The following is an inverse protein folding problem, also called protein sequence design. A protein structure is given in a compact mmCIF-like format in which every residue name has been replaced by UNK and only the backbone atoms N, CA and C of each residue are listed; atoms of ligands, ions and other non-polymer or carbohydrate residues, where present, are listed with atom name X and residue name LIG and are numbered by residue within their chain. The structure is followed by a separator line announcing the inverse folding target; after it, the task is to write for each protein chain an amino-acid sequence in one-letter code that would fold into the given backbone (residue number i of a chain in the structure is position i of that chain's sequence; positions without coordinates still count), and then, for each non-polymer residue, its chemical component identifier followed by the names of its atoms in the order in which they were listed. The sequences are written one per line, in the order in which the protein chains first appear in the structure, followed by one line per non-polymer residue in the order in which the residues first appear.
data_IF_736362424066
#
_entry.id   IF_736362424066
#
_cell.length_a   1.000
_cell.length_b   1.000
_cell.length_c   1.000
_cell.angle_alpha   90.00
_cell.angle_beta   90.00
_cell.angle_gamma   90.00
#
_symmetry.space_group_name_H-M   'P 1'
#
loop_
_entity.id
_entity.type
_entity.pdbx_description
1 polymer ?
#
# COMPACT_ATOMS: atom_id res chain seq x y z
N UNK A 1 10.20 -2.84 -30.44
CA UNK A 1 10.35 -3.40 -28.36
C UNK A 1 10.03 -2.09 -28.06
N UNK A 2 9.32 -2.46 -26.91
CA UNK A 2 7.94 -1.98 -25.75
C UNK A 2 8.97 -1.85 -24.41
N UNK A 3 9.26 -0.43 -24.22
CA UNK A 3 9.59 0.07 -23.05
C UNK A 3 8.49 0.69 -22.09
N UNK A 4 8.69 0.35 -20.52
CA UNK A 4 8.44 1.11 -19.63
C UNK A 4 8.79 2.54 -19.13
N UNK A 5 8.11 3.48 -19.29
CA UNK A 5 8.49 4.63 -18.42
C UNK A 5 8.05 5.39 -17.45
N UNK A 6 8.19 6.16 -16.58
CA UNK A 6 7.75 6.38 -15.54
C UNK A 6 7.55 7.84 -15.45
N UNK A 7 6.73 8.85 -15.34
CA UNK A 7 6.99 10.16 -15.53
C UNK A 7 6.02 11.20 -14.43
N UNK A 8 6.17 12.09 -14.75
CA UNK A 8 5.53 13.00 -13.50
C UNK A 8 5.46 13.02 -11.91
N UNK A 9 5.29 13.42 -11.20
CA UNK A 9 5.48 13.56 -9.60
C UNK A 9 4.82 12.50 -8.76
N UNK A 10 3.31 12.37 -9.53
CA UNK A 10 2.73 11.20 -9.25
C UNK A 10 3.07 9.91 -10.07
N UNK A 11 4.55 9.55 -10.43
CA UNK A 11 5.22 8.41 -10.76
C UNK A 11 4.17 7.46 -11.62
N UNK A 12 3.33 8.21 -12.98
CA UNK A 12 2.56 7.69 -13.71
C UNK A 12 3.60 6.70 -14.93
N UNK A 13 3.20 5.88 -14.78
CA UNK A 13 3.75 4.65 -16.21
C UNK A 13 2.68 4.89 -17.55
N UNK A 14 4.02 5.23 -18.47
CA UNK A 14 3.92 5.26 -19.78
C UNK A 14 4.52 3.83 -20.37
N UNK A 15 4.18 3.65 -21.63
CA UNK A 15 4.37 2.89 -22.68
C UNK A 15 4.81 3.56 -23.63
N UNK A 16 5.70 3.21 -23.83
CA UNK A 16 6.51 3.54 -25.03
C UNK A 16 6.47 2.33 -26.40
N UNK A 17 6.13 2.15 -27.24
CA UNK A 17 5.70 1.10 -28.30
C UNK A 17 6.53 1.63 -29.43
N UNK A 18 6.58 0.28 -29.79
CA UNK A 18 7.62 0.14 -30.96
C UNK A 18 8.88 0.93 -31.75
N UNK A 19 9.54 1.12 -30.79
CA UNK A 19 10.93 1.81 -30.77
C UNK A 19 12.00 0.76 -31.33
N UNK A 20 12.76 1.80 -32.43
CA UNK A 20 13.74 0.71 -33.18
C UNK A 20 14.98 0.87 -31.88
N UNK A 21 15.19 1.78 -31.50
CA UNK A 21 16.20 1.82 -31.00
C UNK A 21 16.28 1.73 -29.74
N UNK A 22 17.55 1.00 -29.42
CA UNK A 22 17.70 0.13 -27.73
C UNK A 22 18.41 1.40 -26.91
N UNK A 23 17.33 1.30 -25.92
CA UNK A 23 17.45 2.16 -24.66
C UNK A 23 17.73 1.15 -23.32
N UNK A 24 18.76 1.74 -22.30
CA UNK A 24 19.24 1.47 -21.20
C UNK A 24 18.33 1.91 -20.39
N UNK A 25 18.03 1.03 -19.22
CA UNK A 25 17.15 0.85 -18.05
C UNK A 25 17.55 2.46 -17.52
N UNK A 26 17.00 3.18 -16.48
CA UNK A 26 17.50 4.32 -16.03
C UNK A 26 18.05 5.76 -16.95
N UNK A 27 17.87 5.19 -18.58
CA UNK A 27 17.77 6.32 -19.22
C UNK A 27 16.82 7.58 -19.49
N UNK A 28 16.88 8.96 -19.32
CA UNK A 28 15.94 9.66 -18.86
C UNK A 28 15.48 9.77 -20.82
N UNK A 29 14.24 9.68 -21.05
CA UNK A 29 14.24 10.58 -22.03
C UNK A 29 13.23 11.54 -22.16
N UNK A 30 12.73 12.29 -22.95
CA UNK A 30 11.74 13.40 -23.43
C UNK A 30 10.77 12.40 -23.95
N UNK A 31 9.55 12.43 -23.55
CA UNK A 31 8.21 12.08 -24.06
C UNK A 31 7.57 13.04 -24.30
N UNK A 32 6.20 12.84 -24.99
CA UNK A 32 4.89 13.75 -25.16
C UNK A 32 3.60 12.75 -24.87
N UNK A 33 3.16 12.56 -23.37
CA UNK A 33 2.53 12.08 -22.70
C UNK A 33 0.77 13.27 -23.47
N UNK A 34 -0.38 12.93 -22.81
CA UNK A 34 -1.54 13.30 -22.42
C UNK A 34 -1.56 15.09 -21.69
N UNK A 35 -0.53 14.83 -21.04
CA UNK A 35 -0.32 16.13 -20.01
C UNK A 35 0.57 17.21 -20.94
N UNK A 36 1.03 16.54 -21.85
CA UNK A 36 2.36 17.60 -22.72
C UNK A 36 3.83 16.82 -22.39
N UNK A 37 4.45 17.99 -22.79
CA UNK A 37 6.20 17.56 -23.34
C UNK A 37 6.54 17.33 -21.33
N UNK A 38 7.65 16.04 -21.69
CA UNK A 38 8.03 15.53 -19.81
C UNK A 38 8.70 14.60 -20.23
N UNK A 39 9.83 14.89 -18.98
CA UNK A 39 10.71 13.98 -18.54
C UNK A 39 10.46 12.81 -17.87
N UNK A 40 10.64 11.67 -18.33
CA UNK A 40 10.29 9.87 -17.96
C UNK A 40 11.85 9.42 -18.24
N UNK A 41 11.61 8.19 -17.01
CA UNK A 41 13.18 8.01 -16.59
C UNK A 41 12.56 6.35 -17.26
N UNK A 42 13.16 5.56 -17.31
CA UNK A 42 12.79 4.26 -18.53
C UNK A 42 13.27 3.01 -17.40
N UNK A 43 12.27 2.65 -16.87
CA UNK A 43 11.87 1.60 -16.01
C UNK A 43 12.76 -0.03 -16.25
N UNK A 44 12.25 0.23 -17.65
CA UNK A 44 12.75 -1.74 -18.48
C UNK A 44 11.96 -2.04 -19.73
N UNK A 45 12.31 -2.90 -20.26
CA UNK A 45 11.75 -3.31 -21.45
C UNK A 45 10.72 -3.97 -20.97
N UNK A 46 9.36 -3.94 -21.74
CA UNK A 46 7.99 -4.95 -21.53
C UNK A 46 7.67 -5.90 -23.10
N UNK A 47 7.49 -7.53 -22.47
CA UNK A 47 7.19 -7.96 -23.61
C UNK A 47 5.61 -8.06 -24.52
N UNK A 48 5.66 -8.09 -25.57
CA UNK A 48 4.04 -8.02 -25.77
C UNK A 48 2.97 -8.53 -24.43
N UNK A 49 3.46 -9.84 -24.55
CA UNK A 49 2.41 -10.81 -23.59
C UNK A 49 2.22 -10.41 -21.84
N UNK A 50 3.61 -8.95 -21.90
CA UNK A 50 3.24 -8.44 -20.08
C UNK A 50 1.78 -7.37 -20.79
N UNK A 51 2.23 -6.77 -22.02
CA UNK A 51 1.66 -5.18 -22.35
C UNK A 51 0.70 -5.43 -22.14
N UNK A 52 -0.24 -6.86 -22.65
CA UNK A 52 -1.58 -7.53 -22.85
C UNK A 52 -2.08 -7.79 -21.68
N UNK A 53 -1.29 -8.28 -20.36
CA UNK A 53 -1.67 -8.93 -19.12
C UNK A 53 -2.15 -7.64 -18.35
N UNK A 54 -0.76 -6.57 -18.76
CA UNK A 54 -1.04 -5.72 -17.85
C UNK A 54 -2.33 -4.63 -18.64
N UNK A 55 -3.00 -4.33 -19.89
CA UNK A 55 -4.32 -4.30 -20.07
C UNK A 55 -5.59 -4.40 -19.76
N UNK A 56 -5.44 -6.03 -20.28
CA UNK A 56 -6.61 -7.30 -19.87
C UNK A 56 -6.84 -7.44 -18.23
N UNK A 57 -5.84 -7.21 -17.61
CA UNK A 57 -5.90 -6.67 -16.18
C UNK A 57 -6.91 -5.89 -15.49
N UNK A 58 -6.63 -4.65 -16.32
CA UNK A 58 -7.68 -3.18 -16.31
C UNK A 58 -8.94 -3.39 -16.80
N UNK A 59 -8.90 -3.75 -18.10
CA UNK A 59 -10.08 -4.19 -18.60
C UNK A 59 -11.29 -5.04 -17.51
N UNK A 60 -10.33 -5.76 -16.83
CA UNK A 60 -11.29 -7.00 -15.89
C UNK A 60 -11.76 -6.12 -15.08
N UNK A 61 -10.89 -5.55 -14.09
CA UNK A 61 -11.60 -4.96 -13.34
C UNK A 61 -12.21 -3.25 -13.52
N UNK A 62 -11.99 -3.06 -14.60
CA UNK A 62 -13.76 -1.85 -14.94
C UNK A 62 -14.50 -2.86 -15.00
N UNK A 63 -14.52 -3.91 -15.42
CA UNK A 63 -15.86 -4.89 -15.92
C UNK A 63 -16.75 -5.79 -14.64
N UNK A 64 -15.79 -6.02 -13.93
CA UNK A 64 -16.04 -7.12 -12.83
C UNK A 64 -15.83 -6.10 -11.68
N UNK A 65 -16.14 -4.91 -11.40
CA UNK A 65 -15.40 -4.06 -10.39
C UNK A 65 -16.17 -4.88 -8.79
N UNK A 66 -16.20 -6.67 -8.67
CA UNK A 66 -16.78 -7.42 -7.66
C UNK A 66 -15.95 -7.95 -7.02
N UNK A 67 -15.28 -7.45 -6.28
CA UNK A 67 -14.20 -9.33 -5.78
C UNK A 67 -14.88 -9.60 -4.87
N UNK A 68 -15.08 -11.24 -4.67
CA UNK A 68 -16.58 -11.99 -4.37
C UNK A 68 -16.88 -11.45 -2.75
N UNK A 69 -16.29 -10.43 -2.30
CA UNK A 69 -16.48 -9.90 -0.91
C UNK A 69 -17.56 -8.30 -0.83
N UNK A 70 -17.72 -8.59 -1.83
CA UNK A 70 -19.55 -7.08 -1.65
C UNK A 70 -18.30 -5.48 -1.66
N UNK A 71 -17.01 -6.06 -1.84
CA UNK A 71 -16.24 -4.29 -2.00
C UNK A 71 -16.33 -3.74 -3.48
N UNK A 72 -16.97 -2.87 -3.64
CA UNK A 72 -17.23 -2.39 -4.66
C UNK A 72 -15.87 -1.18 -5.29
N UNK A 73 -14.39 -2.02 -5.79
CA UNK A 73 -13.31 -1.53 -5.86
C UNK A 73 -13.10 -1.34 -7.31
N UNK A 74 -12.93 0.24 -7.42
CA UNK A 74 -12.35 0.94 -8.82
C UNK A 74 -11.11 0.24 -8.72
N UNK A 75 -10.04 0.28 -9.90
CA UNK A 75 -9.09 0.32 -9.76
C UNK A 75 -7.82 1.15 -9.79
N UNK A 76 -7.49 1.14 -8.58
CA UNK A 76 -6.64 2.19 -7.40
C UNK A 76 -5.32 2.77 -8.45
N UNK A 77 -4.89 2.08 -9.40
CA UNK A 77 -3.92 2.28 -10.56
C UNK A 77 -4.14 3.09 -11.47
N UNK A 78 -2.68 3.70 -11.72
CA UNK A 78 -2.76 4.88 -12.80
C UNK A 78 -3.01 3.87 -14.19
N UNK A 79 -3.50 4.10 -15.21
CA UNK A 79 -3.56 3.38 -16.46
C UNK A 79 -2.26 3.61 -17.26
N UNK A 80 -1.82 2.21 -17.66
CA UNK A 80 -0.37 2.42 -18.17
C UNK A 80 -1.30 3.77 -20.14
N UNK A 81 -0.16 4.45 -19.87
CA UNK A 81 -0.29 5.80 -20.94
C UNK A 81 0.00 5.56 -21.90
N UNK A 82 -0.47 4.98 -23.27
CA UNK A 82 0.56 4.92 -24.41
C UNK A 82 1.30 6.35 -24.47
N UNK A 83 2.52 6.83 -24.90
CA UNK A 83 3.25 8.02 -24.94
C UNK A 83 4.10 8.09 -25.98
N UNK A 84 4.38 9.01 -26.48
CA UNK A 84 5.46 8.95 -27.80
C UNK A 84 6.69 9.77 -27.58
N UNK A 85 7.63 8.50 -28.08
CA UNK A 85 8.86 9.13 -27.45
C UNK A 85 9.82 10.57 -28.77
N UNK A 86 9.61 11.32 -28.02
CA UNK A 86 10.83 12.28 -28.26
C UNK A 86 12.00 12.63 -28.80
N UNK A 87 12.89 12.07 -27.84
CA UNK A 87 14.25 12.13 -27.89
C UNK A 87 14.74 11.38 -26.84
N UNK A 88 16.37 11.30 -26.66
CA UNK A 88 17.06 10.87 -25.19
C UNK A 88 16.72 12.65 -24.62
N UNK A 89 17.09 12.38 -23.43
CA UNK A 89 17.06 13.90 -22.19
C UNK A 89 18.59 14.16 -22.65
N UNK A 90 18.70 15.14 -22.83
CA UNK A 90 19.91 16.16 -22.88
C UNK A 90 20.08 16.68 -21.39
N UNK A 91 21.64 16.79 -20.86
CA UNK A 91 22.20 17.57 -19.71
C UNK A 91 21.38 19.34 -19.57
N UNK A 92 21.24 19.97 -20.68
CA UNK A 92 20.24 20.50 -20.75
C UNK A 92 18.48 20.43 -20.32
N UNK A 93 17.78 19.86 -20.54
CA UNK A 93 16.93 19.22 -19.96
C UNK A 93 16.56 19.21 -18.37
N UNK A 94 17.33 18.34 -18.23
CA UNK A 94 17.86 17.41 -16.93
C UNK A 94 18.32 18.95 -15.92
N UNK A 95 18.98 20.02 -16.03
CA UNK A 95 19.49 21.19 -15.65
C UNK A 95 18.10 21.79 -15.62
N UNK A 96 17.35 21.97 -16.60
CA UNK A 96 16.23 22.69 -16.87
C UNK A 96 14.83 21.92 -15.74
N UNK A 97 14.70 20.74 -15.61
CA UNK A 97 13.80 20.20 -14.74
C UNK A 97 14.09 20.63 -13.36
N UNK A 98 15.58 20.21 -13.14
CA UNK A 98 16.23 20.82 -11.82
C UNK A 98 15.96 22.28 -10.87
N UNK A 99 16.02 22.85 -12.23
CA UNK A 99 15.81 24.34 -12.10
C UNK A 99 14.37 24.71 -11.61
N UNK A 100 12.98 23.89 -12.48
CA UNK A 100 11.76 24.14 -12.60
C UNK A 100 11.43 23.55 -10.60
N UNK A 101 12.32 22.51 -10.58
CA UNK A 101 11.62 22.19 -8.95
C UNK A 101 11.99 22.86 -7.77
N UNK A 102 13.21 23.52 -7.91
CA UNK A 102 13.52 24.64 -7.22
C UNK A 102 12.79 25.83 -7.33
N UNK A 103 12.35 25.83 -8.51
CA UNK A 103 11.31 27.16 -8.51
C UNK A 103 9.80 26.44 -7.81
N UNK A 104 9.41 25.46 -7.99
CA UNK A 104 8.15 24.83 -7.46
C UNK A 104 8.35 24.72 -5.86
N UNK A 105 9.44 24.57 -5.41
CA UNK A 105 9.65 24.09 -4.00
C UNK A 105 9.44 25.60 -3.38
N UNK A 106 9.93 26.90 -4.33
CA UNK A 106 10.20 27.72 -3.59
C UNK A 106 8.69 28.99 -3.82
N UNK A 107 7.77 28.52 -4.74
CA UNK A 107 7.20 29.11 -4.71
C UNK A 107 5.54 28.14 -3.80
N UNK A 108 5.71 27.40 -3.38
CA UNK A 108 4.72 26.22 -3.08
C UNK A 108 4.24 26.89 -1.57
N UNK A 109 5.05 27.52 -0.45
CA UNK A 109 4.34 28.15 0.33
C UNK A 109 4.10 29.38 -0.12
N UNK A 110 4.17 30.35 -0.97
CA UNK A 110 2.90 31.25 -1.37
C UNK A 110 1.72 30.92 -2.21
N UNK A 111 1.80 29.77 -2.74
CA UNK A 111 0.47 28.84 -2.80
C UNK A 111 -0.39 28.74 -1.58
N UNK A 112 0.36 28.12 -0.50
CA UNK A 112 -0.08 28.10 0.66
C UNK A 112 -1.21 28.88 0.78
N UNK A 113 -0.05 30.06 1.15
CA UNK A 113 -0.94 30.83 1.74
C UNK A 113 -1.92 31.89 0.92
N UNK A 114 -1.89 32.10 -0.25
CA UNK A 114 -2.79 32.32 -0.99
C UNK A 114 -4.15 31.45 -0.75
N UNK A 115 -4.02 30.05 -0.72
CA UNK A 115 -4.81 28.95 -0.21
C UNK A 115 -5.39 29.53 0.73
N UNK A 116 -4.65 29.80 1.80
CA UNK A 116 -5.29 30.16 3.15
C UNK A 116 -6.46 31.79 3.03
N UNK A 117 -5.94 32.66 2.07
CA UNK A 117 -6.76 33.68 2.08
C UNK A 117 -8.01 33.55 1.79
N UNK A 118 -8.46 32.07 0.48
CA UNK A 118 -9.86 31.52 -0.01
C UNK A 118 -10.56 31.20 0.68
N UNK A 119 -9.94 30.21 1.69
CA UNK A 119 -10.68 29.54 2.88
C UNK A 119 -10.93 28.18 2.62
N UNK A 120 -10.36 27.65 1.62
CA UNK A 120 -10.77 26.81 0.83
C UNK A 120 -10.27 25.17 1.57
N UNK A 121 -11.32 24.62 1.81
CA UNK A 121 -10.51 23.63 2.86
C UNK A 121 -10.62 21.86 1.86
N UNK A 122 -9.39 22.31 1.55
CA UNK A 122 -8.27 21.78 0.76
C UNK A 122 -6.54 22.12 1.34
N UNK A 123 -6.21 20.74 1.02
CA UNK A 123 -4.37 20.97 0.66
C UNK A 123 -3.75 20.80 -0.20
N UNK A 124 -2.61 21.65 -0.41
CA UNK A 124 -2.15 21.78 -1.46
C UNK A 124 -1.14 20.86 -1.22
N UNK A 125 -0.82 19.63 -1.92
CA UNK A 125 0.39 18.79 -1.13
C UNK A 125 1.85 19.40 -2.56
N UNK A 126 1.34 19.43 -3.20
CA UNK A 126 2.50 19.39 -4.60
C UNK A 126 2.25 20.42 -6.10
N UNK A 127 3.02 20.94 -6.15
CA UNK A 127 2.92 21.83 -7.49
C UNK A 127 4.26 20.76 -8.90
N UNK A 128 4.02 21.23 -9.97
CA UNK A 128 4.69 20.82 -11.10
C UNK A 128 4.32 21.03 -12.44
N UNK A 129 5.56 21.89 -12.72
CA UNK A 129 5.58 22.55 -14.38
C UNK A 129 5.60 21.37 -15.71
N UNK A 130 5.57 21.26 -16.33
CA UNK A 130 5.87 20.14 -17.19
C UNK A 130 7.33 21.24 -18.35
N UNK A 131 7.69 20.14 -18.83
CA UNK A 131 9.43 20.95 -19.38
C UNK A 131 9.09 21.95 -20.34
N UNK A 132 7.89 21.73 -20.79
CA UNK A 132 7.77 23.22 -21.89
C UNK A 132 7.21 24.62 -21.04
N UNK A 133 6.78 24.10 -20.14
CA UNK A 133 6.38 25.04 -18.94
C UNK A 133 5.15 25.96 -19.69
N UNK A 134 4.32 25.16 -20.26
CA UNK A 134 3.14 25.35 -20.55
C UNK A 134 1.82 24.67 -19.87
N UNK A 135 2.24 24.19 -18.98
CA UNK A 135 0.98 24.06 -18.01
C UNK A 135 1.39 23.72 -16.86
N UNK A 136 0.92 24.15 -15.31
CA UNK A 136 1.66 23.94 -13.93
C UNK A 136 0.38 23.20 -13.47
N UNK A 137 0.79 21.81 -12.83
CA UNK A 137 -0.26 21.03 -12.48
C UNK A 137 0.53 21.29 -10.60
N UNK A 138 -1.46 21.62 -9.95
CA UNK A 138 -1.05 21.05 -8.55
C UNK A 138 -1.99 20.05 -8.26
N UNK A 139 -1.26 19.44 -7.25
CA UNK A 139 -1.77 18.21 -6.66
C UNK A 139 -2.93 18.73 -5.15
N UNK A 140 -3.75 18.28 -5.03
CA UNK A 140 -4.46 18.55 -3.78
C UNK A 140 -5.26 18.04 -3.26
N UNK A 141 -5.53 17.78 -1.93
CA UNK A 141 -6.09 16.62 -0.86
C UNK A 141 -7.59 17.31 -0.50
N UNK A 142 -8.57 16.58 -0.69
CA UNK A 142 -9.82 17.11 -0.18
C UNK A 142 -10.73 16.15 0.11
N UNK A 143 -11.73 16.22 1.38
CA UNK A 143 -12.61 15.46 1.60
C UNK A 143 -14.18 15.40 0.89
N UNK A 144 -14.39 16.50 0.29
CA UNK A 144 -15.53 17.33 -0.09
C UNK A 144 -15.29 17.83 -1.75
N UNK A 145 -16.20 17.67 -2.24
CA UNK A 145 -16.15 18.72 -3.68
C UNK A 145 -15.79 20.53 -3.36
N UNK A 146 -14.83 21.05 -4.09
CA UNK A 146 -14.32 22.39 -3.70
C UNK A 146 -14.92 23.10 -5.19
N UNK A 147 -15.52 24.43 -4.78
CA UNK A 147 -14.99 25.28 -6.12
C UNK A 147 -13.83 26.18 -6.04
N UNK A 148 -12.94 25.91 -6.73
CA UNK A 148 -11.46 26.83 -6.91
C UNK A 148 -11.70 27.78 -7.74
N UNK A 149 -12.46 28.09 -8.93
CA UNK A 149 -12.72 28.86 -9.67
C UNK A 149 -12.35 30.13 -9.67
N UNK A 150 -12.10 30.96 -8.34
CA UNK A 150 -11.43 32.17 -8.02
C UNK A 150 -9.80 32.13 -7.63
N UNK A 151 -9.64 30.99 -7.23
CA UNK A 151 -8.41 30.37 -6.91
C UNK A 151 -7.27 30.19 -7.89
N UNK A 152 -8.25 29.45 -8.88
CA UNK A 152 -7.53 29.48 -10.33
C UNK A 152 -7.19 30.34 -11.16
N UNK A 153 -8.04 31.33 -10.95
CA UNK A 153 -8.21 32.56 -11.47
C UNK A 153 -6.68 33.18 -10.87
N UNK A 154 -6.34 33.03 -9.63
CA UNK A 154 -5.00 34.27 -8.76
C UNK A 154 -4.06 33.26 -8.96
N UNK A 155 -4.28 31.89 -9.40
CA UNK A 155 -2.80 31.44 -9.38
C UNK A 155 -2.68 31.49 -11.21
N UNK A 156 -3.56 32.09 -12.17
CA UNK A 156 -3.14 31.80 -13.23
C UNK A 156 -2.50 33.44 -13.64
N UNK A 157 -3.06 34.14 -13.09
CA UNK A 157 -2.65 35.68 -12.76
C UNK A 157 -1.15 35.95 -12.19
N UNK A 158 -0.99 34.81 -11.23
CA UNK A 158 0.37 34.83 -10.88
C UNK A 158 1.30 34.20 -11.70
N UNK A 159 1.03 32.65 -11.88
CA UNK A 159 2.11 32.12 -12.60
C UNK A 159 1.91 32.35 -13.89
N UNK A 160 1.36 32.97 -14.42
CA UNK A 160 1.00 33.29 -16.18
C UNK A 160 1.04 32.29 -16.87
N UNK A 161 0.56 31.05 -16.33
CA UNK A 161 0.92 29.69 -17.09
C UNK A 161 -0.88 29.00 -16.83
N UNK A 162 -1.38 28.25 -17.72
CA UNK A 162 -2.20 27.21 -17.48
C UNK A 162 -2.45 26.43 -16.40
N UNK A 163 -3.14 26.76 -15.63
CA UNK A 163 -3.10 26.14 -14.41
C UNK A 163 -4.33 24.60 -14.37
N UNK A 164 -3.90 23.52 -13.87
CA UNK A 164 -4.33 22.26 -14.13
C UNK A 164 -4.98 21.97 -12.53
N UNK A 165 -5.47 21.58 -11.43
CA UNK A 165 -5.62 21.48 -10.42
C UNK A 165 -5.82 19.80 -10.53
N UNK A 166 -5.18 18.83 -9.66
CA UNK A 166 -5.27 17.40 -9.51
C UNK A 166 -6.05 16.90 -8.27
N UNK A 167 -6.76 16.39 -8.10
CA UNK A 167 -7.49 15.80 -6.58
C UNK A 167 -6.74 14.39 -6.66
N UNK A 168 -5.76 14.51 -6.10
CA UNK A 168 -5.14 13.04 -5.59
C UNK A 168 -5.66 12.32 -4.32
N UNK A 169 -5.60 10.94 -4.22
CA UNK A 169 -5.60 10.37 -2.80
C UNK A 169 -4.54 10.24 -1.47
N UNK A 170 -4.90 9.51 -0.26
CA UNK A 170 -4.06 9.91 0.57
C UNK A 170 -2.69 9.20 0.16
N UNK A 171 -2.92 8.07 -0.12
CA UNK A 171 -1.57 7.17 -0.51
C UNK A 171 -0.94 8.16 -2.02
N UNK A 172 -1.06 8.46 -2.95
CA UNK A 172 -0.86 9.04 -3.83
C UNK A 172 0.14 10.87 -3.35
N UNK A 173 -0.28 11.25 -2.03
CA UNK A 173 0.45 12.35 -1.50
C UNK A 173 1.38 11.58 -0.67
N UNK A 174 0.96 10.81 0.22
CA UNK A 174 2.25 9.99 0.87
C UNK A 174 3.55 9.44 -0.33
N UNK A 175 2.85 8.90 -1.61
CA UNK A 175 3.85 8.78 -3.01
C UNK A 175 4.96 9.95 -2.77
N UNK A 176 4.09 11.24 -2.67
CA UNK A 176 4.92 12.99 -3.72
C UNK A 176 5.59 12.86 -2.79
N UNK A 177 5.29 13.01 -1.64
CA UNK A 177 5.92 13.83 -0.32
C UNK A 177 6.74 12.83 0.41
N UNK A 178 7.02 11.00 0.35
CA UNK A 178 7.93 10.06 0.46
C UNK A 178 7.65 10.17 1.86
N UNK A 179 8.85 9.20 2.94
CA UNK A 179 8.76 9.33 4.30
C UNK A 179 9.40 7.79 4.73
N UNK A 180 9.64 7.34 5.53
CA UNK A 180 9.44 6.33 6.29
C UNK A 180 8.24 5.30 6.54
N UNK A 181 8.01 4.14 6.61
CA UNK A 181 6.95 3.47 6.59
C UNK A 181 7.07 3.29 8.28
N UNK A 182 6.48 2.15 8.66
CA UNK A 182 6.60 1.49 10.24
C UNK A 182 7.19 1.05 10.44
N UNK A 183 7.94 -0.13 9.18
CA UNK A 183 9.15 -0.94 8.77
C UNK A 183 10.29 -0.46 9.21
N UNK A 184 10.66 0.59 9.49
CA UNK A 184 11.97 1.71 9.20
C UNK A 184 12.01 1.68 7.48
N UNK A 185 12.08 1.27 6.90
CA UNK A 185 11.97 1.32 5.25
C UNK A 185 11.38 2.32 4.46
N UNK A 186 11.85 3.08 3.17
CA UNK A 186 10.86 3.70 2.32
C UNK A 186 9.79 3.33 2.12
N UNK A 187 8.57 4.15 2.46
CA UNK A 187 7.17 3.77 1.84
C UNK A 187 7.48 3.12 0.60
N UNK A 188 6.73 1.59 0.57
CA UNK A 188 6.49 1.05 -0.73
C UNK A 188 6.11 2.06 -2.13
N UNK A 189 5.21 2.52 -1.99
CA UNK A 189 4.79 3.36 -3.36
C UNK A 189 5.47 4.39 -3.33
N UNK A 190 6.13 4.70 -2.40
CA UNK A 190 7.86 6.25 -3.05
C UNK A 190 8.71 5.44 -4.10
N UNK A 191 8.78 3.95 -3.18
CA UNK A 191 10.31 3.35 -3.73
C UNK A 191 10.01 2.65 -4.84
N UNK A 192 8.90 1.70 -4.84
CA UNK A 192 9.30 0.54 -6.00
C UNK A 192 7.24 0.00 -6.62
N UNK A 193 6.69 -0.31 -5.36
CA UNK A 193 5.44 -0.68 -5.48
C UNK A 193 4.52 0.87 -6.25
N UNK A 194 4.09 1.00 -7.59
CA UNK A 194 3.53 1.50 -7.98
C UNK A 194 1.61 1.23 -8.44
N UNK A 195 1.97 -0.19 -8.13
CA UNK A 195 0.51 -0.78 -8.12
C UNK A 195 -0.10 -1.15 -6.77
N UNK A 196 -1.37 -1.23 -6.75
CA UNK A 196 -2.34 -1.23 -5.66
C UNK A 196 -3.38 -1.88 -6.00
N UNK A 197 -3.24 -3.41 -5.35
CA UNK A 197 -4.80 -3.90 -4.80
C UNK A 197 -5.48 -3.45 -3.69
N UNK A 198 -7.07 -3.91 -3.66
CA UNK A 198 -7.62 -3.39 -2.60
C UNK A 198 -6.98 -4.32 -1.71
N UNK A 199 -7.27 -3.76 -0.39
CA UNK A 199 -6.24 -4.33 1.28
C UNK A 199 -7.87 -4.58 1.94
N UNK A 200 -8.23 -5.94 2.62
CA UNK A 200 -9.22 -6.01 3.56
C UNK A 200 -8.86 -6.36 4.66
N UNK A 201 -9.34 -6.40 6.15
CA UNK A 201 -8.56 -6.83 6.93
C UNK A 201 -9.01 -8.13 7.10
N UNK A 202 -8.96 -9.30 6.44
CA UNK A 202 -8.79 -10.60 5.80
C UNK A 202 -7.49 -10.64 5.97
N UNK A 203 -7.13 -10.12 4.75
CA UNK A 203 -5.59 -10.21 4.49
C UNK A 203 -4.86 -10.07 6.17
N UNK A 204 -4.87 -9.08 6.69
CA UNK A 204 -4.50 -8.84 7.99
C UNK A 204 -4.02 -10.16 9.09
N UNK A 205 -5.46 -10.55 9.44
CA UNK A 205 -5.85 -11.92 10.15
C UNK A 205 -5.16 -13.24 9.49
N UNK A 206 -4.56 -13.54 8.28
CA UNK A 206 -4.47 -14.66 7.73
C UNK A 206 -2.86 -14.73 7.60
N UNK A 207 -2.04 -13.23 7.58
CA UNK A 207 -0.71 -13.26 8.17
C UNK A 207 -0.53 -13.03 9.40
N UNK A 208 -1.61 -13.22 10.65
CA UNK A 208 -0.97 -13.10 11.91
C UNK A 208 -0.50 -12.00 12.72
N UNK A 209 -1.11 -10.98 12.06
CA UNK A 209 -0.80 -9.61 12.48
C UNK A 209 -2.07 -9.36 13.31
N UNK A 210 -1.69 -8.48 14.68
CA UNK A 210 -2.85 -7.86 16.06
C UNK A 210 -3.29 -7.01 14.56
N UNK A 211 -4.36 -6.79 15.09
CA UNK A 211 -5.59 -5.79 14.55
C UNK A 211 -5.14 -4.61 15.43
N UNK A 212 -3.89 -4.09 15.60
CA UNK A 212 -3.53 -2.47 15.98
C UNK A 212 -3.57 -1.72 15.25
N UNK A 213 -4.61 -0.70 14.94
CA UNK A 213 -4.47 0.07 13.63
C UNK A 213 -2.46 0.93 13.08
N UNK A 214 -2.27 1.08 14.38
CA UNK A 214 -0.97 1.55 14.44
C UNK A 214 0.14 0.75 14.13
N UNK A 215 0.07 -0.68 13.80
CA UNK A 215 1.13 -1.58 13.29
C UNK A 215 0.52 -1.88 12.07
N UNK A 216 -0.87 -1.98 11.43
CA UNK A 216 -1.39 -1.90 10.25
C UNK A 216 -1.31 -1.12 8.97
N UNK A 217 -1.18 -0.08 9.83
CA UNK A 217 -1.83 1.52 9.13
C UNK A 217 -0.18 1.88 8.28
N UNK A 218 -0.40 2.41 7.24
CA UNK A 218 0.79 2.66 6.53
C UNK A 218 0.53 4.21 7.13
N UNK A 219 1.97 5.23 6.64
CA UNK A 219 2.02 6.83 6.87
C UNK A 219 0.63 7.59 5.57
N UNK A 220 0.25 6.91 4.61
CA UNK A 220 -0.99 7.10 4.29
C UNK A 220 -2.36 6.96 4.86
N UNK A 221 -2.24 6.53 6.23
CA UNK A 221 -3.55 5.96 6.82
C UNK A 221 -4.15 5.18 6.61
N UNK A 222 -3.39 4.43 5.28
CA UNK A 222 -4.38 3.36 4.97
C UNK A 222 -3.98 2.20 5.26
N UNK A 223 -4.19 1.02 5.42
CA UNK A 223 -3.39 -0.72 5.56
C UNK A 223 -2.37 -0.68 4.30
N UNK A 224 -1.67 -1.39 5.26
CA UNK A 224 -0.01 -1.73 4.47
C UNK A 224 -0.41 -2.20 3.36
N UNK A 225 0.53 -1.56 2.17
CA UNK A 225 0.64 -2.38 0.58
C UNK A 225 1.31 -3.48 0.55
N UNK A 226 2.22 -3.60 1.51
CA UNK A 226 2.74 -5.01 1.64
C UNK A 226 1.83 -6.24 2.12
N UNK A 227 0.81 -5.98 2.73
CA UNK A 227 -0.36 -6.74 3.00
C UNK A 227 -0.89 -7.56 1.66
N UNK A 228 -0.84 -7.05 0.73
CA UNK A 228 -1.99 -7.44 -0.23
C UNK A 228 -1.30 -8.06 -0.92
N UNK A 229 0.56 -7.46 -1.20
CA UNK A 229 1.93 -8.04 -1.92
C UNK A 229 1.70 -9.28 -1.65
N UNK A 230 1.89 -9.49 -0.45
CA UNK A 230 2.55 -11.10 -0.01
C UNK A 230 1.14 -11.93 0.36
N UNK A 231 0.22 -11.53 0.41
CA UNK A 231 -1.22 -12.17 0.57
C UNK A 231 -1.33 -13.67 -0.48
N UNK A 232 -0.96 -13.73 -2.02
CA UNK A 232 -0.88 -15.04 -2.20
C UNK A 232 0.42 -15.84 -1.69
N UNK A 233 1.25 -15.43 -1.30
CA UNK A 233 2.68 -16.49 -0.89
C UNK A 233 1.84 -16.83 1.19
N UNK A 234 1.35 -15.89 1.50
CA UNK A 234 0.52 -16.45 2.93
C UNK A 234 -0.36 -17.15 2.31
N UNK A 235 -0.95 -17.26 1.56
CA UNK A 235 -2.06 -18.22 1.03
C UNK A 235 -1.73 -19.44 0.89
N UNK A 236 -0.63 -19.40 0.15
CA UNK A 236 -0.01 -20.77 -0.68
C UNK A 236 0.60 -21.22 1.06
N UNK A 237 1.09 -20.72 1.80
CA UNK A 237 2.18 -21.21 3.19
C UNK A 237 0.79 -22.09 4.08
N UNK A 238 -0.38 -21.54 4.21
CA UNK A 238 -1.54 -21.49 4.59
C UNK A 238 -1.82 -23.03 4.43
N UNK A 239 -1.57 -23.54 3.16
CA UNK A 239 -2.07 -24.91 2.66
C UNK A 239 -1.76 -25.74 3.79
N UNK A 240 -2.66 -26.85 3.99
CA UNK A 240 -2.25 -27.73 5.38
C UNK A 240 -1.93 -27.67 6.70
N UNK A 241 -2.04 -26.52 6.99
CA UNK A 241 -2.40 -25.83 8.04
C UNK A 241 -3.57 -25.94 9.07
N UNK A 242 -3.50 -26.42 10.42
CA UNK A 242 -4.40 -26.13 11.02
C UNK A 242 -5.13 -24.48 11.48
N UNK A 243 -6.35 -24.09 11.60
CA UNK A 243 -6.69 -23.45 12.21
C UNK A 243 -6.52 -22.92 13.37
N UNK A 244 -6.05 -21.71 13.79
CA UNK A 244 -5.84 -21.11 15.00
C UNK A 244 -7.61 -21.22 16.00
N UNK A 245 -7.59 -21.58 17.14
CA UNK A 245 -8.35 -21.87 18.03
C UNK A 245 -8.94 -23.21 17.74
N UNK A 246 -8.59 -23.83 17.20
CA UNK A 246 -8.82 -25.48 16.89
C UNK A 246 -8.77 -26.16 18.05
N UNK A 247 -10.12 -27.02 18.71
CA UNK A 247 -9.65 -27.95 19.37
C UNK A 247 -9.68 -29.12 19.38
N UNK A 248 -7.99 -29.88 19.82
CA UNK A 248 -8.37 -31.20 19.58
C UNK A 248 -8.41 -32.37 20.88
N UNK A 249 -9.94 -32.63 20.38
CA UNK A 249 -10.34 -34.00 21.89
C UNK A 249 -9.38 -35.09 22.20
N UNK A 250 -9.34 -35.34 23.15
CA UNK A 250 -8.46 -36.20 23.80
C UNK A 250 -8.84 -37.05 24.99
N UNK A 251 -8.83 -38.48 25.27
CA UNK A 251 -9.19 -38.94 26.50
C UNK A 251 -8.93 -38.22 27.73
N UNK A 252 -7.58 -37.77 27.62
CA UNK A 252 -6.78 -36.95 28.72
C UNK A 252 -7.04 -35.14 28.95
N UNK A 253 -8.05 -34.75 27.90
CA UNK A 253 -8.49 -33.52 27.95
C UNK A 253 -8.18 -33.07 26.45
N UNK A 254 -8.14 -31.24 26.58
CA UNK A 254 -8.28 -30.89 24.99
C UNK A 254 -7.16 -30.30 24.75
N UNK A 255 -6.12 -30.51 23.91
CA UNK A 255 -5.23 -29.91 23.10
C UNK A 255 -5.99 -28.65 22.22
N UNK A 256 -5.27 -27.58 22.62
CA UNK A 256 -5.76 -26.11 21.59
C UNK A 256 -4.87 -25.22 20.91
N UNK A 257 -4.95 -25.14 19.68
CA UNK A 257 -3.93 -24.96 18.38
C UNK A 257 -4.08 -23.40 18.99
N UNK A 258 -2.61 -22.80 19.91
CA UNK A 258 -2.80 -21.05 20.38
C UNK A 258 -2.72 -20.49 18.89
N UNK A 259 -1.59 -20.77 18.09
CA UNK A 259 -1.36 -20.07 17.30
C UNK A 259 -0.68 -21.15 16.20
N UNK A 260 -0.41 -20.15 14.80
CA UNK A 260 0.61 -20.70 14.02
C UNK A 260 1.51 -19.92 13.34
N UNK A 261 2.91 -20.51 12.88
CA UNK A 261 3.63 -19.74 12.27
C UNK A 261 3.60 -19.98 11.29
N UNK A 262 2.79 -19.55 10.46
CA UNK A 262 2.99 -19.61 8.44
C UNK A 262 4.31 -19.54 7.79
N UNK A 263 5.25 -19.11 8.48
CA UNK A 263 6.37 -18.58 8.07
C UNK A 263 7.29 -20.15 7.95
N UNK A 264 7.50 -20.25 9.08
CA UNK A 264 8.09 -21.61 10.32
C UNK A 264 7.72 -22.68 9.54
N UNK A 265 6.55 -22.48 9.34
CA UNK A 265 5.26 -24.00 9.06
C UNK A 265 5.11 -24.85 10.38
N UNK A 266 4.96 -23.97 11.57
CA UNK A 266 5.14 -24.91 12.66
C UNK A 266 3.85 -24.42 13.48
N UNK A 267 3.18 -25.30 14.46
CA UNK A 267 1.84 -25.04 14.94
C UNK A 267 1.80 -24.78 16.58
N UNK A 268 1.74 -24.04 16.95
CA UNK A 268 2.09 -23.81 18.67
C UNK A 268 0.67 -24.46 18.90
N UNK A 269 0.88 -25.33 20.07
CA UNK A 269 -0.30 -26.39 20.69
C UNK A 269 -0.17 -26.04 22.15
N UNK A 270 -1.40 -26.08 22.65
CA UNK A 270 -1.65 -25.72 24.44
C UNK A 270 -2.15 -27.08 24.91
N UNK A 271 -1.05 -27.98 25.69
CA UNK A 271 -1.80 -29.12 26.08
C UNK A 271 -3.27 -28.64 27.42
N UNK A 272 -3.57 -29.48 27.73
CA UNK A 272 -4.73 -29.58 29.11
C UNK A 272 -4.27 -28.74 29.87
N UNK A 273 -2.60 -29.46 30.37
CA UNK A 273 -1.77 -28.66 31.37
C UNK A 273 -1.54 -27.52 31.49
N UNK A 274 -1.86 -26.61 30.66
CA UNK A 274 -1.53 -25.05 30.05
C UNK A 274 0.32 -25.00 29.57
N UNK A 275 0.99 -26.04 29.21
CA UNK A 275 2.14 -26.04 28.42
C UNK A 275 1.71 -25.55 27.55
N UNK A 276 3.21 -24.58 26.42
CA UNK A 276 2.53 -24.12 25.13
C UNK A 276 4.05 -24.74 24.28
N UNK A 277 4.43 -25.75 23.08
CA UNK A 277 5.09 -26.22 22.68
C UNK A 277 4.84 -26.27 20.94
N UNK A 278 5.64 -26.21 20.43
CA UNK A 278 5.63 -25.84 18.77
C UNK A 278 5.58 -27.56 17.89
N UNK A 279 5.00 -27.34 17.06
CA UNK A 279 5.02 -29.05 16.13
C UNK A 279 5.06 -28.54 14.65
N UNK A 280 6.19 -29.26 14.27
CA UNK A 280 5.83 -28.66 12.90
C UNK A 280 5.12 -29.14 11.44
N UNK A 281 4.10 -28.75 10.57
CA UNK A 281 3.86 -28.99 9.72
C UNK A 281 3.60 -30.53 9.42
N UNK A 282 5.08 -31.05 9.09
CA UNK A 282 5.52 -32.13 8.56
C UNK A 282 4.89 -33.23 9.94
N UNK A 283 4.82 -32.92 11.13
CA UNK A 283 4.61 -33.91 12.15
C UNK A 283 3.42 -33.59 13.15
N UNK A 284 2.80 -32.68 12.47
CA UNK A 284 1.31 -32.12 12.74
C UNK A 284 0.41 -33.58 12.45
N UNK A 285 0.62 -34.23 11.63
CA UNK A 285 -0.54 -35.14 11.37
C UNK A 285 -0.33 -36.31 12.25
N UNK A 286 1.57 -36.70 12.62
CA UNK A 286 1.36 -38.19 13.83
C UNK A 286 1.29 -37.16 15.25
N UNK A 287 1.31 -36.28 15.53
CA UNK A 287 0.78 -35.38 16.92
C UNK A 287 -0.35 -36.16 17.14
N UNK A 288 -1.09 -35.47 15.99
CA UNK A 288 -2.58 -35.66 15.74
C UNK A 288 -3.35 -36.77 16.17
N UNK A 289 -2.64 -37.88 15.56
CA UNK A 289 -3.07 -39.39 15.90
C UNK A 289 -2.83 -39.94 16.84
N UNK A 290 -1.58 -39.79 17.47
CA UNK A 290 -0.41 -40.26 18.90
C UNK A 290 -1.67 -39.66 20.01
N UNK A 291 -2.08 -38.47 19.93
CA UNK A 291 -2.57 -37.78 20.93
C UNK A 291 -4.26 -38.37 21.20
N UNK A 292 -4.40 -38.40 19.56
CA UNK A 292 -6.25 -39.05 19.97
C UNK A 292 -6.18 -40.42 20.09
N UNK A 293 -5.42 -40.75 20.26
CA UNK A 293 -4.82 -42.40 20.37
C UNK A 293 -4.69 -42.69 22.11
N UNK A 294 -4.88 -41.34 22.36
CA UNK A 294 -4.37 -41.14 24.36
C UNK A 294 -3.11 -41.24 24.70
N UNK A 295 -2.61 -40.99 23.89
CA UNK A 295 -1.02 -41.14 23.96
C UNK A 295 -0.03 -39.72 24.52
N UNK A 296 1.07 -39.81 25.35
CA UNK A 296 1.31 -38.18 25.68
C UNK A 296 2.50 -37.52 24.34
N UNK A 297 2.35 -37.08 24.00
CA UNK A 297 2.87 -36.61 22.73
C UNK A 297 4.59 -36.06 23.44
N UNK A 298 5.67 -36.70 23.14
CA UNK A 298 7.11 -36.37 23.31
C UNK A 298 7.87 -35.30 23.46
N UNK A 299 7.79 -34.50 24.55
CA UNK A 299 8.04 -32.89 24.31
C UNK A 299 9.75 -33.06 23.88
N UNK A 300 9.74 -32.42 23.04
CA UNK A 300 11.24 -32.10 23.30
C UNK A 300 11.90 -30.75 23.96
N UNK A 301 12.84 -30.51 24.61
CA UNK A 301 13.18 -29.57 24.94
C UNK A 301 13.46 -28.22 24.62
N UNK A 302 13.88 -28.55 23.08
CA UNK A 302 13.86 -27.13 21.96
C UNK A 302 12.28 -26.82 21.87
N UNK A 303 11.01 -27.55 21.73
CA UNK A 303 9.76 -26.94 21.27
C UNK A 303 9.21 -26.86 22.37
N UNK A 304 9.87 -26.21 23.91
CA UNK A 304 8.65 -25.86 24.41
C UNK A 304 9.39 -24.09 24.49
N UNK A 305 8.34 -23.31 24.24
CA UNK A 305 7.76 -22.03 24.15
C UNK A 305 7.42 -21.86 25.84
N UNK A 306 8.73 -21.16 26.52
CA UNK A 306 7.94 -20.05 27.75
C UNK A 306 7.83 -19.07 27.83
N UNK A 307 6.40 -19.13 27.58
CA UNK A 307 5.81 -17.97 27.76
C UNK A 307 6.12 -16.75 28.73
N UNK A 308 7.54 -16.44 28.73
CA UNK A 308 7.34 -14.57 29.39
C UNK A 308 6.24 -13.96 29.41
N UNK A 309 5.04 -13.96 30.73
CA UNK A 309 4.05 -13.66 30.91
C UNK A 309 4.17 -11.78 31.21
N UNK A 310 3.87 -11.17 29.66
CA UNK A 310 3.84 -10.17 29.47
C UNK A 310 2.69 -9.59 30.75
N UNK A 311 3.21 -8.96 31.77
CA UNK A 311 2.45 -8.59 32.61
C UNK A 311 1.99 -7.12 31.98
N UNK A 312 0.65 -7.09 30.96
CA UNK A 312 0.21 -6.26 30.78
C UNK A 312 -1.26 -5.27 32.04
N UNK A 313 -0.66 -4.87 32.64
CA UNK A 313 -1.82 -4.16 33.70
C UNK A 313 -3.22 -3.83 33.84
N UNK A 314 -3.95 -5.22 33.75
CA UNK A 314 -5.09 -4.78 33.58
C UNK A 314 -6.01 -3.93 34.58
N UNK A 315 -5.96 -2.68 34.14
CA UNK A 315 -6.65 -1.22 34.74
C UNK A 315 -8.66 -1.75 35.38
N UNK A 316 -8.20 -2.22 36.54
CA UNK A 316 -9.85 -2.68 36.71
C UNK A 316 -10.82 -0.94 36.95
N UNK A 317 -11.57 -1.24 35.86
CA UNK A 317 -12.83 -0.26 35.87
C UNK A 317 -13.86 -0.68 36.36
N UNK A 318 -13.69 -0.07 37.93
CA UNK A 318 -14.65 -0.05 39.39
C UNK A 318 -15.97 0.60 38.25
N UNK A 319 -17.01 -0.26 38.15
CA UNK A 319 -18.33 -0.33 37.50
C UNK A 319 -19.05 0.54 39.13
N UNK A 320 -18.99 1.86 39.33
CA UNK A 320 -20.25 1.84 40.27
C UNK A 320 -21.38 2.47 40.08
N UNK A 321 -22.04 1.55 39.87
CA UNK A 321 -23.48 1.53 40.12
C UNK A 321 -24.52 2.60 41.03
N UNK A 322 -24.23 3.75 40.84
CA UNK A 322 -25.42 4.47 41.69
C UNK A 322 -26.54 4.72 41.11
N UNK A 323 -27.59 3.73 41.86
CA UNK A 323 -28.70 3.72 41.50
C UNK A 323 -29.41 5.15 42.44
N UNK A 324 -30.12 5.97 40.98
CA UNK A 324 -30.62 6.47 41.44
C UNK A 324 -32.53 6.65 42.01
N UNK A 325 -32.34 6.47 43.25
CA UNK A 325 -34.04 6.16 43.58
C UNK A 325 -34.95 7.86 43.03
N UNK A 326 -35.90 7.45 42.76
CA UNK A 326 -37.17 8.56 42.57
C UNK A 326 -37.67 8.80 43.74
N UNK A 327 -37.54 10.01 43.96
CA UNK A 327 -38.80 11.21 44.82
C UNK A 327 -39.98 12.29 44.06
N UNK A 328 -40.49 12.02 43.52
CA UNK A 328 -41.39 13.52 43.57
C UNK A 328 -41.41 14.39 42.70
#
# INVERSE_FOLDING_TARGET
MNYLVIFGKPRIFGLLSNLDQELKRDTNVVIESLRGLEIACLAGVLTDEQVQKYRQRFEFLEENGEPDDGLQMKPVEPPLQDVAFVRIAQEEDICEAAKQRQEEDEALPLVRDMLKKHALPMKIVDMEYLLDRKKLYFYFTSEHRIDFRCFVKELAKEFKTRIELRQIGARDEARILGGLAPCGKECCCSYWMLQFFPICIRMVKEQNLALNPSKISGLCGRLMCCMSYEYDMYKELWQGLPNPGTKIKTPSGNYQIAGVDVINKAVRIRSPEGLEFLVSKDEFELFKKTVEGGQKWPLHVESVVTVEADSGEAVSKKNSNKKRKSKK
#
